data_IF_566571303406
#
_entry.id   IF_566571303406
#
_cell.length_a   1.000
_cell.length_b   1.000
_cell.length_c   1.000
_cell.angle_alpha   90.00
_cell.angle_beta   90.00
_cell.angle_gamma   90.00
#
_symmetry.space_group_name_H-M   'P 1'
#
loop_
_entity.id
_entity.type
_entity.pdbx_description
1 polymer ?
2 non-polymer ?
3 non-polymer ?
4 water ?
#
# COMPACT_ATOMS: atom_id res chain seq x y z
N UNK A 14 1.20 -0.45 19.97
CA UNK A 14 1.80 -1.72 19.54
C UNK A 14 2.17 -1.73 18.05
N UNK A 15 3.46 -1.65 17.75
CA UNK A 15 3.94 -1.57 16.38
C UNK A 15 4.54 -2.90 15.94
N UNK A 16 4.52 -3.14 14.63
CA UNK A 16 5.11 -4.35 14.06
C UNK A 16 6.16 -3.96 13.04
N UNK A 17 7.20 -4.81 12.93
CA UNK A 17 8.24 -4.59 11.93
C UNK A 17 7.70 -4.81 10.52
N UNK A 18 8.08 -3.93 9.59
CA UNK A 18 7.68 -4.08 8.20
C UNK A 18 8.60 -5.01 7.40
N UNK A 19 9.67 -5.53 8.00
CA UNK A 19 10.49 -6.52 7.32
C UNK A 19 10.88 -7.62 8.28
N UNK A 20 10.71 -8.88 7.86
CA UNK A 20 11.02 -10.04 8.69
C UNK A 20 12.09 -10.88 7.98
N UNK A 21 13.35 -10.52 8.20
CA UNK A 21 14.45 -11.28 7.64
C UNK A 21 14.87 -10.78 6.27
N UNK A 22 15.79 -11.50 5.63
CA UNK A 22 16.34 -11.04 4.35
C UNK A 22 15.37 -11.15 3.18
N UNK A 23 14.51 -12.17 3.18
CA UNK A 23 13.60 -12.35 2.06
C UNK A 23 12.70 -11.16 1.85
N UNK A 24 12.19 -11.02 0.62
CA UNK A 24 11.40 -9.86 0.23
C UNK A 24 9.89 -10.08 0.41
N UNK A 25 9.49 -11.21 0.99
CA UNK A 25 8.06 -11.51 1.10
C UNK A 25 7.37 -10.52 2.05
N UNK A 26 6.10 -10.20 1.79
CA UNK A 26 5.35 -9.33 2.70
C UNK A 26 5.22 -9.97 4.07
N UNK A 27 4.98 -9.12 5.07
CA UNK A 27 4.75 -9.60 6.42
C UNK A 27 3.30 -9.97 6.68
N UNK A 28 2.37 -9.53 5.81
CA UNK A 28 0.95 -9.81 5.97
C UNK A 28 0.27 -9.63 4.62
N UNK A 29 -0.78 -10.43 4.39
CA UNK A 29 -1.63 -10.30 3.22
C UNK A 29 -3.07 -10.34 3.71
N UNK A 30 -3.91 -9.50 3.12
CA UNK A 30 -5.35 -9.52 3.37
C UNK A 30 -6.05 -9.57 2.02
N UNK A 31 -7.24 -10.15 2.00
CA UNK A 31 -8.06 -10.25 0.81
C UNK A 31 -9.43 -9.61 1.06
N UNK A 32 -9.93 -8.84 0.08
CA UNK A 32 -11.21 -8.15 0.22
C UNK A 32 -12.16 -8.47 -0.92
N UNK A 33 -13.46 -8.46 -0.62
CA UNK A 33 -14.50 -8.61 -1.64
C UNK A 33 -14.89 -7.23 -2.14
N UNK A 34 -14.47 -6.89 -3.37
CA UNK A 34 -14.74 -5.54 -3.88
C UNK A 34 -16.23 -5.28 -4.07
N UNK A 35 -17.04 -6.32 -4.23
CA UNK A 35 -18.48 -6.09 -4.35
C UNK A 35 -19.09 -5.62 -3.04
N UNK A 36 -18.38 -5.76 -1.93
CA UNK A 36 -18.91 -5.39 -0.61
C UNK A 36 -18.22 -4.18 -0.02
N UNK A 37 -17.20 -3.66 -0.65
CA UNK A 37 -16.41 -2.62 -0.03
C UNK A 37 -17.17 -1.30 -0.13
N UNK A 38 -17.23 -0.58 1.00
CA UNK A 38 -17.77 0.77 1.03
C UNK A 38 -16.76 1.80 1.49
N UNK A 39 -15.69 1.39 2.17
CA UNK A 39 -14.62 2.27 2.59
C UNK A 39 -13.39 1.98 1.71
N UNK A 40 -13.01 2.93 0.88
CA UNK A 40 -11.89 2.72 -0.04
C UNK A 40 -10.67 3.53 0.38
N UNK A 41 -10.41 3.60 1.68
CA UNK A 41 -9.23 4.31 2.19
C UNK A 41 -8.55 3.49 3.27
N UNK A 42 -7.27 3.79 3.49
CA UNK A 42 -6.49 3.15 4.53
C UNK A 42 -5.67 4.21 5.24
N UNK A 43 -5.33 3.95 6.49
CA UNK A 43 -4.54 4.90 7.25
C UNK A 43 -3.62 4.15 8.19
N UNK A 44 -2.44 4.71 8.42
CA UNK A 44 -1.44 4.05 9.26
C UNK A 44 -0.37 5.05 9.66
N UNK A 45 0.44 4.66 10.64
CA UNK A 45 1.64 5.41 10.98
C UNK A 45 2.87 4.57 10.70
N UNK A 46 3.93 5.22 10.21
CA UNK A 46 5.16 4.53 9.84
C UNK A 46 6.34 5.32 10.37
N UNK A 47 7.40 4.60 10.74
CA UNK A 47 8.64 5.18 11.21
C UNK A 47 9.79 4.38 10.63
N UNK A 48 10.77 5.07 10.06
CA UNK A 48 11.85 4.36 9.39
C UNK A 48 13.04 5.29 9.22
N UNK A 49 14.23 4.69 9.20
CA UNK A 49 15.46 5.31 8.74
C UNK A 49 15.85 4.83 7.35
N UNK A 50 15.05 4.00 6.74
CA UNK A 50 15.27 3.34 5.46
C UNK A 50 14.74 4.22 4.34
N UNK A 51 15.59 4.58 3.37
CA UNK A 51 15.14 5.45 2.27
C UNK A 51 14.36 4.73 1.16
N UNK A 52 14.27 3.40 1.17
CA UNK A 52 13.72 2.70 0.03
C UNK A 52 13.01 1.42 0.47
N UNK A 53 11.85 1.14 -0.11
CA UNK A 53 11.17 -0.10 0.16
C UNK A 53 9.69 0.01 -0.11
N UNK A 54 9.01 -1.13 0.07
CA UNK A 54 7.56 -1.20 -0.15
C UNK A 54 6.85 -1.07 1.19
N UNK A 55 5.86 -0.15 1.24
CA UNK A 55 4.99 -0.06 2.39
C UNK A 55 3.81 -1.01 2.18
N UNK A 56 3.09 -0.87 1.06
CA UNK A 56 2.09 -1.87 0.72
C UNK A 56 1.91 -1.99 -0.78
N UNK A 57 1.38 -3.15 -1.17
CA UNK A 57 1.08 -3.52 -2.54
C UNK A 57 -0.37 -3.99 -2.57
N UNK A 58 -1.06 -3.76 -3.68
CA UNK A 58 -2.40 -4.30 -3.84
C UNK A 58 -2.67 -4.69 -5.27
N UNK A 59 -3.61 -5.62 -5.46
CA UNK A 59 -3.98 -5.98 -6.82
C UNK A 59 -5.37 -6.59 -6.88
N UNK A 60 -5.98 -6.55 -8.06
CA UNK A 60 -6.98 -7.56 -8.41
C UNK A 60 -6.43 -8.57 -9.40
N UNK A 61 -5.26 -8.32 -9.97
CA UNK A 61 -4.62 -9.22 -10.91
C UNK A 61 -3.15 -8.78 -10.99
N UNK A 62 -2.20 -9.60 -10.54
CA UNK A 62 -0.80 -9.13 -10.52
C UNK A 62 -0.23 -8.88 -11.91
N UNK A 63 -0.91 -9.31 -12.96
CA UNK A 63 -0.47 -9.04 -14.32
C UNK A 63 -1.07 -7.75 -14.89
N UNK A 64 -2.32 -7.45 -14.53
CA UNK A 64 -3.14 -6.49 -15.24
C UNK A 64 -3.70 -5.35 -14.39
N UNK A 65 -3.65 -5.44 -13.06
CA UNK A 65 -4.34 -4.45 -12.23
C UNK A 65 -3.69 -4.46 -10.84
N UNK A 66 -2.70 -3.60 -10.65
CA UNK A 66 -1.97 -3.63 -9.39
C UNK A 66 -1.50 -2.22 -9.06
N UNK A 67 -1.09 -2.04 -7.80
CA UNK A 67 -0.58 -0.76 -7.33
C UNK A 67 0.38 -0.99 -6.17
N UNK A 68 1.21 0.01 -5.89
CA UNK A 68 2.22 -0.10 -4.85
C UNK A 68 2.44 1.28 -4.25
N UNK A 69 2.46 1.38 -2.91
CA UNK A 69 2.95 2.55 -2.19
C UNK A 69 4.29 2.21 -1.53
N UNK A 70 5.31 3.03 -1.79
CA UNK A 70 6.58 2.77 -1.15
C UNK A 70 7.37 4.02 -0.92
N UNK A 71 8.65 3.86 -0.59
CA UNK A 71 9.60 4.96 -0.47
C UNK A 71 10.71 4.78 -1.49
N UNK A 72 11.14 5.89 -2.09
CA UNK A 72 12.36 5.92 -2.88
C UNK A 72 13.02 7.27 -2.60
N UNK A 73 14.31 7.24 -2.30
CA UNK A 73 15.03 8.42 -1.85
C UNK A 73 14.32 9.08 -0.65
N UNK A 74 13.77 8.24 0.23
CA UNK A 74 13.09 8.68 1.43
C UNK A 74 11.69 9.22 1.25
N UNK A 75 11.23 9.41 0.01
CA UNK A 75 9.95 10.05 -0.25
C UNK A 75 8.93 9.03 -0.75
N UNK A 76 7.65 9.29 -0.48
CA UNK A 76 6.60 8.41 -1.01
C UNK A 76 6.71 8.26 -2.52
N UNK A 77 6.46 7.04 -2.97
CA UNK A 77 6.36 6.72 -4.39
C UNK A 77 5.14 5.84 -4.59
N UNK A 78 4.38 6.11 -5.65
CA UNK A 78 3.26 5.24 -6.04
C UNK A 78 3.54 4.73 -7.45
N UNK A 79 3.41 3.43 -7.65
CA UNK A 79 3.34 2.87 -8.99
C UNK A 79 1.99 2.21 -9.13
N UNK A 80 1.40 2.34 -10.31
CA UNK A 80 0.16 1.60 -10.55
C UNK A 80 0.09 1.22 -12.01
N UNK A 81 -0.64 0.14 -12.28
CA UNK A 81 -0.76 -0.36 -13.63
C UNK A 81 -2.14 -1.00 -13.76
N UNK A 82 -3.00 -0.40 -14.56
CA UNK A 82 -4.31 -1.00 -14.85
C UNK A 82 -4.71 -0.54 -16.24
N UNK A 83 -5.93 -0.86 -16.66
CA UNK A 83 -6.29 -0.48 -18.02
C UNK A 83 -6.57 1.01 -18.15
N UNK A 84 -6.90 1.70 -17.04
CA UNK A 84 -7.13 3.14 -17.09
C UNK A 84 -5.83 3.94 -17.10
N UNK A 85 -4.82 3.49 -16.34
CA UNK A 85 -3.66 4.33 -16.10
C UNK A 85 -2.44 3.49 -15.74
N UNK A 86 -1.27 4.00 -16.12
CA UNK A 86 0.00 3.36 -15.79
C UNK A 86 0.94 4.48 -15.41
N UNK A 87 1.45 4.48 -14.17
CA UNK A 87 2.29 5.61 -13.78
C UNK A 87 3.26 5.25 -12.66
N UNK A 88 4.31 6.07 -12.54
CA UNK A 88 5.33 5.99 -11.50
C UNK A 88 5.52 7.42 -11.02
N UNK A 89 5.14 7.72 -9.77
CA UNK A 89 5.14 9.10 -9.29
C UNK A 89 5.72 9.15 -7.89
N UNK A 90 6.60 10.13 -7.64
CA UNK A 90 7.06 10.44 -6.30
C UNK A 90 6.48 11.77 -5.85
N UNK A 91 6.25 11.91 -4.54
CA UNK A 91 5.62 13.12 -4.00
C UNK A 91 5.81 13.17 -2.49
N UNK A 92 5.67 14.37 -1.93
CA UNK A 92 5.61 14.56 -0.51
C UNK A 92 6.98 14.69 0.13
N UNK A 93 7.02 14.86 1.45
CA UNK A 93 8.28 15.05 2.16
C UNK A 93 9.04 13.75 2.37
N UNK A 94 10.31 13.88 2.76
CA UNK A 94 11.07 12.71 3.18
C UNK A 94 10.47 12.13 4.46
N UNK A 95 10.33 10.81 4.51
CA UNK A 95 9.78 10.15 5.70
C UNK A 95 10.83 9.38 6.48
N UNK A 96 12.07 9.33 6.00
CA UNK A 96 13.09 8.48 6.60
C UNK A 96 13.92 9.21 7.66
N UNK A 97 13.25 9.95 8.54
CA UNK A 97 13.91 10.72 9.58
C UNK A 97 13.75 10.12 10.97
N UNK A 98 13.18 8.91 11.08
CA UNK A 98 13.05 8.25 12.35
C UNK A 98 11.90 8.73 13.22
N UNK A 99 11.06 9.62 12.71
CA UNK A 99 9.85 10.05 13.42
C UNK A 99 8.63 9.33 12.87
N UNK A 100 7.61 9.17 13.71
CA UNK A 100 6.35 8.62 13.26
C UNK A 100 5.66 9.61 12.32
N UNK A 101 5.15 9.10 11.19
CA UNK A 101 4.38 9.90 10.25
C UNK A 101 3.02 9.24 10.01
N UNK A 102 1.97 10.07 9.98
CA UNK A 102 0.64 9.61 9.62
C UNK A 102 0.51 9.58 8.11
N UNK A 103 0.02 8.47 7.57
CA UNK A 103 -0.21 8.35 6.13
C UNK A 103 -1.64 7.92 5.91
N UNK A 104 -2.30 8.54 4.94
CA UNK A 104 -3.62 8.09 4.52
C UNK A 104 -3.66 8.02 3.00
N UNK A 105 -4.20 6.92 2.47
CA UNK A 105 -4.39 6.72 1.04
C UNK A 105 -5.87 6.53 0.80
N UNK A 106 -6.45 7.36 -0.06
CA UNK A 106 -7.90 7.37 -0.27
C UNK A 106 -8.21 7.28 -1.75
N UNK A 107 -9.01 6.30 -2.15
CA UNK A 107 -9.58 6.26 -3.48
C UNK A 107 -10.94 6.95 -3.42
N UNK A 108 -11.03 8.11 -4.08
CA UNK A 108 -12.22 8.97 -4.05
C UNK A 108 -12.65 9.26 -5.48
N UNK A 109 -13.79 8.73 -5.87
CA UNK A 109 -14.23 8.91 -7.25
C UNK A 109 -13.30 8.19 -8.19
N UNK A 110 -12.71 8.91 -9.13
CA UNK A 110 -11.75 8.33 -10.04
C UNK A 110 -10.32 8.64 -9.65
N UNK A 111 -10.09 9.17 -8.45
CA UNK A 111 -8.78 9.70 -8.07
C UNK A 111 -8.25 8.96 -6.84
N UNK A 112 -6.94 8.96 -6.71
CA UNK A 112 -6.26 8.45 -5.51
C UNK A 112 -5.56 9.62 -4.85
N UNK A 113 -5.84 9.82 -3.56
CA UNK A 113 -5.25 10.89 -2.75
C UNK A 113 -4.27 10.30 -1.75
N UNK A 114 -3.13 10.97 -1.58
CA UNK A 114 -2.16 10.63 -0.56
C UNK A 114 -2.02 11.80 0.41
N UNK A 115 -2.23 11.54 1.70
CA UNK A 115 -2.06 12.54 2.76
C UNK A 115 -0.95 12.08 3.69
N UNK A 116 -0.04 12.99 4.03
CA UNK A 116 1.08 12.69 4.92
C UNK A 116 1.07 13.74 6.02
N UNK A 117 0.99 13.29 7.28
CA UNK A 117 0.97 14.19 8.44
C UNK A 117 -0.10 15.27 8.29
N UNK A 118 -1.29 14.86 7.83
CA UNK A 118 -2.43 15.76 7.72
C UNK A 118 -2.45 16.66 6.52
N UNK A 119 -1.49 16.56 5.61
CA UNK A 119 -1.43 17.41 4.42
C UNK A 119 -1.61 16.56 3.18
N UNK A 120 -2.49 16.99 2.29
CA UNK A 120 -2.59 16.36 0.99
C UNK A 120 -1.32 16.67 0.20
N UNK A 121 -0.61 15.63 -0.21
CA UNK A 121 0.64 15.81 -0.95
C UNK A 121 0.54 15.31 -2.39
N UNK A 122 -0.48 14.54 -2.73
CA UNK A 122 -0.56 14.00 -4.08
C UNK A 122 -2.01 13.65 -4.39
N UNK A 123 -2.46 13.98 -5.60
CA UNK A 123 -3.78 13.55 -6.06
C UNK A 123 -3.61 13.05 -7.49
N UNK A 124 -3.74 11.73 -7.67
CA UNK A 124 -3.69 11.11 -8.99
C UNK A 124 -5.10 11.06 -9.52
N UNK A 125 -5.37 11.83 -10.57
CA UNK A 125 -6.72 11.94 -11.10
C UNK A 125 -6.90 11.01 -12.29
N UNK A 126 -8.14 10.55 -12.48
CA UNK A 126 -8.50 9.73 -13.65
C UNK A 126 -7.70 8.44 -13.71
N UNK A 127 -7.52 7.77 -12.56
CA UNK A 127 -6.76 6.53 -12.49
C UNK A 127 -7.62 5.34 -12.13
N UNK A 128 -8.90 5.56 -11.84
CA UNK A 128 -9.80 4.51 -11.39
C UNK A 128 -11.19 4.76 -11.97
N UNK A 129 -12.02 3.73 -11.91
CA UNK A 129 -13.39 3.84 -12.34
C UNK A 129 -14.31 3.03 -11.45
N UNK A 130 -15.58 2.94 -11.82
CA UNK A 130 -16.52 2.12 -11.06
C UNK A 130 -16.19 0.65 -11.21
N UNK A 131 -16.73 -0.15 -10.28
CA UNK A 131 -16.52 -1.59 -10.34
C UNK A 131 -17.33 -2.18 -11.48
N UNK A 132 -16.65 -2.76 -12.46
CA UNK A 132 -17.26 -3.37 -13.63
C UNK A 132 -17.11 -4.88 -13.55
N UNK A 133 -18.09 -5.59 -14.14
CA UNK A 133 -18.02 -7.05 -14.21
C UNK A 133 -16.73 -7.55 -14.85
N UNK A 134 -16.04 -6.69 -15.61
CA UNK A 134 -14.75 -7.07 -16.19
C UNK A 134 -13.64 -7.10 -15.13
N UNK A 135 -13.76 -6.27 -14.09
CA UNK A 135 -12.75 -6.22 -13.05
C UNK A 135 -12.94 -7.38 -12.08
N UNK A 136 -11.90 -8.19 -11.91
CA UNK A 136 -11.90 -9.26 -10.93
C UNK A 136 -12.24 -8.70 -9.55
N UNK A 137 -13.27 -9.25 -8.86
CA UNK A 137 -13.78 -8.59 -7.66
C UNK A 137 -13.08 -8.94 -6.35
N UNK A 138 -11.88 -9.51 -6.43
CA UNK A 138 -11.12 -9.92 -5.24
C UNK A 138 -9.84 -9.09 -5.22
N UNK A 139 -9.67 -8.28 -4.17
CA UNK A 139 -8.49 -7.43 -4.04
C UNK A 139 -7.59 -7.92 -2.90
N UNK A 140 -6.31 -8.08 -3.20
CA UNK A 140 -5.33 -8.42 -2.19
C UNK A 140 -4.57 -7.18 -1.77
N UNK A 141 -4.25 -7.10 -0.48
CA UNK A 141 -3.36 -6.07 0.04
C UNK A 141 -2.23 -6.76 0.81
N UNK A 142 -0.98 -6.47 0.43
CA UNK A 142 0.20 -7.03 1.06
C UNK A 142 0.97 -5.92 1.75
N UNK A 143 1.44 -6.17 2.95
CA UNK A 143 2.20 -5.18 3.71
C UNK A 143 3.70 -5.53 3.70
N UNK A 144 4.53 -4.55 3.35
CA UNK A 144 5.96 -4.70 3.40
C UNK A 144 6.56 -5.48 2.26
N UNK A 145 5.79 -5.83 1.24
CA UNK A 145 6.35 -6.56 0.12
C UNK A 145 5.36 -6.62 -1.00
N UNK A 146 5.84 -7.12 -2.13
CA UNK A 146 5.04 -7.30 -3.33
C UNK A 146 4.53 -8.74 -3.42
N UNK A 147 3.49 -8.93 -4.24
CA UNK A 147 3.05 -10.27 -4.61
C UNK A 147 3.48 -10.64 -6.03
N UNK A 148 4.58 -10.04 -6.49
CA UNK A 148 5.30 -10.52 -7.66
C UNK A 148 6.77 -10.13 -7.51
N UNK A 149 7.65 -10.64 -8.38
CA UNK A 149 9.07 -10.25 -8.30
C UNK A 149 9.25 -8.74 -8.52
N UNK A 150 10.19 -8.16 -7.77
CA UNK A 150 10.44 -6.73 -7.88
C UNK A 150 10.75 -6.30 -9.31
N UNK A 151 11.21 -7.22 -10.17
CA UNK A 151 11.53 -6.85 -11.54
C UNK A 151 10.29 -6.57 -12.39
N UNK A 152 9.08 -6.93 -11.93
CA UNK A 152 7.86 -6.61 -12.66
C UNK A 152 7.31 -5.22 -12.35
N UNK A 153 7.88 -4.51 -11.40
CA UNK A 153 7.52 -3.12 -11.20
C UNK A 153 7.79 -2.32 -12.47
N UNK A 154 7.04 -1.22 -12.63
CA UNK A 154 7.36 -0.29 -13.71
C UNK A 154 8.77 0.24 -13.55
N UNK A 155 9.17 0.52 -12.31
CA UNK A 155 10.51 0.98 -11.97
C UNK A 155 10.96 0.17 -10.76
N UNK A 156 11.83 -0.82 -10.96
CA UNK A 156 12.23 -1.68 -9.83
C UNK A 156 12.82 -0.88 -8.68
N UNK A 157 12.54 -1.35 -7.47
CA UNK A 157 13.27 -0.98 -6.27
C UNK A 157 13.53 -2.27 -5.49
N UNK A 158 14.32 -2.16 -4.43
CA UNK A 158 14.54 -3.28 -3.51
C UNK A 158 13.46 -3.19 -2.43
N UNK A 159 12.55 -4.18 -2.35
CA UNK A 159 11.31 -3.97 -1.57
C UNK A 159 11.49 -3.86 -0.07
N UNK A 160 12.57 -4.40 0.50
CA UNK A 160 12.69 -4.49 1.95
C UNK A 160 12.68 -3.10 2.60
N UNK A 161 11.75 -2.90 3.53
CA UNK A 161 11.62 -1.63 4.23
C UNK A 161 11.81 -1.89 5.72
N UNK A 162 12.98 -1.51 6.23
CA UNK A 162 13.27 -1.64 7.65
C UNK A 162 12.61 -0.48 8.38
N UNK A 163 11.36 -0.68 8.78
CA UNK A 163 10.61 0.33 9.49
C UNK A 163 9.57 -0.37 10.34
N UNK A 164 8.78 0.45 11.05
CA UNK A 164 7.75 -0.02 11.96
C UNK A 164 6.41 0.59 11.56
N UNK A 165 5.36 -0.18 11.76
CA UNK A 165 4.01 0.17 11.38
C UNK A 165 3.12 0.06 12.60
N UNK A 166 2.24 1.04 12.79
CA UNK A 166 1.26 0.97 13.88
C UNK A 166 0.02 1.76 13.49
N UNK A 167 -1.04 1.57 14.28
CA UNK A 167 -2.30 2.30 14.12
C UNK A 167 -2.86 2.15 12.71
N UNK A 168 -2.76 0.94 12.17
CA UNK A 168 -3.07 0.71 10.76
C UNK A 168 -4.46 0.15 10.58
N UNK A 169 -5.22 0.77 9.67
CA UNK A 169 -6.54 0.30 9.27
C UNK A 169 -6.55 0.19 7.75
N UNK A 170 -7.04 -0.93 7.24
CA UNK A 170 -6.94 -1.25 5.81
C UNK A 170 -8.32 -1.42 5.22
N UNK A 171 -8.68 -0.49 4.35
CA UNK A 171 -9.92 -0.55 3.55
C UNK A 171 -11.09 -0.83 4.50
N UNK A 172 -11.91 -1.82 4.23
CA UNK A 172 -13.21 -2.01 4.88
C UNK A 172 -13.17 -3.40 5.51
N UNK A 173 -13.06 -3.46 6.83
CA UNK A 173 -12.99 -4.77 7.50
C UNK A 173 -14.26 -5.59 7.29
N UNK A 174 -15.38 -4.95 6.98
CA UNK A 174 -16.58 -5.76 6.73
C UNK A 174 -16.54 -6.45 5.37
N UNK A 175 -15.61 -6.08 4.50
CA UNK A 175 -15.44 -6.72 3.21
C UNK A 175 -14.28 -7.71 3.17
N UNK A 176 -13.61 -7.95 4.30
CA UNK A 176 -12.39 -8.76 4.33
C UNK A 176 -12.74 -10.24 4.31
N UNK A 177 -12.18 -10.96 3.36
CA UNK A 177 -12.42 -12.40 3.19
C UNK A 177 -11.43 -13.21 4.01
N UNK A 178 -10.16 -12.82 4.00
CA UNK A 178 -9.13 -13.58 4.69
C UNK A 178 -8.00 -12.64 5.07
N UNK A 179 -7.19 -13.10 6.02
CA UNK A 179 -6.00 -12.37 6.44
C UNK A 179 -4.96 -13.38 6.91
N UNK A 180 -3.70 -13.13 6.59
CA UNK A 180 -2.64 -14.06 6.97
C UNK A 180 -2.49 -14.12 8.49
N UNK A 181 -1.82 -15.16 8.96
CA UNK A 181 -1.72 -15.44 10.40
C UNK A 181 -0.89 -14.36 11.09
N UNK A 182 -1.35 -13.85 12.24
CA UNK A 182 -0.64 -12.74 12.90
C UNK A 182 0.54 -13.17 13.76
N UNK A 183 0.76 -14.46 13.97
CA UNK A 183 1.88 -14.92 14.79
C UNK A 183 3.22 -14.91 14.05
N UNK A 184 3.22 -14.55 12.76
CA UNK A 184 4.46 -14.30 12.04
C UNK A 184 4.95 -12.87 12.19
N UNK A 185 4.17 -12.02 12.87
CA UNK A 185 4.53 -10.63 13.07
C UNK A 185 5.55 -10.49 14.19
N UNK A 186 6.42 -9.49 14.07
CA UNK A 186 7.42 -9.17 15.08
C UNK A 186 7.14 -7.79 15.65
N UNK A 187 7.07 -7.70 16.97
CA UNK A 187 6.90 -6.41 17.63
C UNK A 187 8.18 -5.58 17.53
N UNK A 188 8.01 -4.25 17.49
CA UNK A 188 9.16 -3.35 17.34
C UNK A 188 9.79 -3.00 18.68
X LIG B 1 -9.22 1.25 -3.34
X LIG B 1 -10.20 0.54 -3.99
X LIG B 1 -9.96 0.08 -5.29
X LIG B 1 -8.75 0.34 -5.92
X LIG B 1 -7.74 1.08 -5.24
X LIG B 1 -7.99 1.53 -3.98
X LIG B 1 -6.82 2.23 -3.57
X LIG B 1 -5.93 2.15 -4.65
X LIG B 1 -4.52 2.71 -4.71
X LIG B 1 -3.96 3.01 -5.94
X LIG B 1 -2.66 3.47 -5.95
X LIG B 1 -1.95 3.62 -4.77
X LIG B 1 -2.51 3.29 -3.55
X LIG B 1 -3.80 2.82 -3.54
X LIG B 1 -6.62 2.91 -2.21
X LIG B 1 -6.19 2.26 0.12
X LIG B 1 -5.52 0.23 -0.09
X LIG B 1 -5.81 0.74 -1.35
X LIG B 1 -6.48 1.47 -5.62
X LIG B 1 -6.21 1.99 -1.17
X LIG B 1 -5.75 1.21 0.77
X LIG C 1 15.23 -0.66 2.13
#
# INVERSE_FOLDING_TARGET
LRPVLPTQSAHDPPAVHLSNGPGQEPIAVMTFDLTKITKTSSSFEVRTWDPEGVIFYGDTNPKDDWFMLGLRDGRPEIQLHNHWAQLTVGAGPRLDDGRWHQVEVKMEGDSVLLEVDGEEVLRLRQVSGPLTSKRHPIMRIALGGLLFPASNLRLPLVPALDGCLRRDSWLDKQAKISASAPTSLRSCDVESNPGIFLPPGTQAE
P57 CAA CAB CAC CAD CAE CAF CAG CAI CAJ CAK CAL CAM CAN CAO CAP CAR CAT CAU NAH NAQ NAS
CA CA
#
